data_IF_141956387999
#
_entry.id   IF_141956387999
#
_cell.length_a   1.000
_cell.length_b   1.000
_cell.length_c   1.000
_cell.angle_alpha   90.00
_cell.angle_beta   90.00
_cell.angle_gamma   90.00
#
_symmetry.space_group_name_H-M   'P 1'
#
loop_
_entity.id
_entity.type
_entity.pdbx_description
1 polymer ?
#
# COMPACT_ATOMS: atom_id res chain seq x y z
N UNK A 1 -46.72 -4.14 -23.77
CA UNK A 1 -45.59 -3.87 -23.95
C UNK A 1 -45.34 -3.06 -22.24
N UNK A 2 -45.33 -3.37 -21.41
CA UNK A 2 -45.13 -2.29 -20.38
C UNK A 2 -43.44 -1.68 -20.35
N UNK A 3 -43.52 -0.11 -20.82
CA UNK A 3 -42.32 0.49 -20.73
C UNK A 3 -42.13 0.91 -19.27
N UNK A 4 -41.32 0.00 -18.89
CA UNK A 4 -41.10 0.05 -17.40
C UNK A 4 -40.32 1.71 -17.36
N UNK A 5 -40.99 2.36 -16.64
CA UNK A 5 -40.19 3.66 -15.64
C UNK A 5 -39.29 3.44 -15.89
N UNK A 6 -38.34 4.60 -16.24
CA UNK A 6 -36.90 4.63 -16.36
C UNK A 6 -36.07 4.38 -15.08
N UNK A 7 -36.54 4.36 -14.22
CA UNK A 7 -35.71 3.97 -12.38
C UNK A 7 -36.22 2.56 -12.39
N UNK A 8 -37.19 2.02 -12.68
CA UNK A 8 -37.22 0.58 -12.48
C UNK A 8 -36.41 -0.30 -13.69
N UNK A 9 -35.84 0.33 -15.01
CA UNK A 9 -35.28 -0.17 -15.70
C UNK A 9 -33.59 0.22 -14.91
N UNK A 10 -32.94 1.32 -14.55
CA UNK A 10 -32.13 1.41 -13.98
C UNK A 10 -31.92 0.56 -12.73
N UNK A 11 -32.71 0.42 -11.58
CA UNK A 11 -32.85 -0.39 -10.60
C UNK A 11 -32.17 -2.17 -10.74
N UNK A 12 -33.11 -2.56 -12.32
CA UNK A 12 -32.47 -4.12 -12.72
C UNK A 12 -31.24 -3.65 -13.23
N UNK A 13 -30.96 -2.48 -14.06
CA UNK A 13 -29.59 -2.95 -14.52
C UNK A 13 -28.42 -2.47 -13.45
N UNK A 14 -28.63 -2.03 -12.44
CA UNK A 14 -27.67 -1.52 -11.39
C UNK A 14 -27.75 -3.70 -10.60
N UNK A 15 -28.74 -3.99 -10.19
CA UNK A 15 -28.46 -5.29 -9.78
C UNK A 15 -27.91 -6.46 -10.76
N UNK A 16 -28.13 -6.49 -11.66
CA UNK A 16 -28.03 -7.23 -13.20
C UNK A 16 -26.07 -7.04 -13.34
N UNK A 17 -25.57 -5.91 -13.11
CA UNK A 17 -24.45 -5.35 -13.03
C UNK A 17 -23.75 -5.78 -11.54
N UNK A 18 -23.82 -5.52 -10.39
CA UNK A 18 -23.72 -5.64 -9.35
C UNK A 18 -23.82 -7.35 -9.50
N UNK A 19 -24.17 -8.22 -9.59
CA UNK A 19 -23.70 -9.55 -9.52
C UNK A 19 -23.62 -10.29 -10.54
N UNK A 20 -23.19 -9.95 -11.37
CA UNK A 20 -22.60 -10.35 -12.79
C UNK A 20 -20.72 -10.07 -12.27
N UNK A 21 -20.76 -8.55 -12.06
CA UNK A 21 -19.32 -8.76 -11.25
C UNK A 21 -18.58 -9.21 -10.46
N UNK A 22 -19.59 -8.79 -9.15
CA UNK A 22 -19.25 -9.77 -7.51
C UNK A 22 -19.06 -10.92 -8.41
N UNK A 23 -19.86 -11.89 -9.27
CA UNK A 23 -19.28 -12.55 -9.62
C UNK A 23 -17.99 -12.93 -10.51
N UNK A 24 -17.88 -12.29 -11.18
CA UNK A 24 -16.68 -12.32 -11.94
C UNK A 24 -14.88 -12.38 -11.17
N UNK A 25 -15.27 -10.96 -10.38
CA UNK A 25 -14.39 -10.53 -9.41
C UNK A 25 -13.65 -11.66 -8.34
N UNK A 26 -14.57 -12.39 -8.27
CA UNK A 26 -14.93 -13.54 -6.57
C UNK A 26 -14.19 -14.77 -7.36
N UNK A 27 -14.68 -15.30 -8.71
CA UNK A 27 -14.33 -16.40 -9.45
C UNK A 27 -13.03 -16.35 -10.41
N UNK A 28 -12.46 -15.23 -10.12
CA UNK A 28 -11.28 -15.05 -10.77
C UNK A 28 -10.05 -14.87 -9.48
N UNK A 29 -10.03 -14.25 -8.51
CA UNK A 29 -9.25 -14.39 -7.47
C UNK A 29 -9.53 -15.47 -6.95
N UNK A 30 -10.63 -16.57 -6.69
CA UNK A 30 -10.67 -18.00 -5.82
C UNK A 30 -9.57 -18.59 -7.21
N UNK A 31 -9.95 -18.74 -8.35
CA UNK A 31 -9.41 -19.36 -9.28
C UNK A 31 -8.08 -18.85 -9.40
N UNK A 32 -7.58 -17.80 -9.08
CA UNK A 32 -5.93 -17.30 -8.82
C UNK A 32 -5.32 -18.07 -7.78
N UNK A 33 -6.01 -17.74 -6.46
CA UNK A 33 -5.67 -18.78 -5.68
C UNK A 33 -5.52 -19.96 -5.77
N UNK A 34 -6.36 -20.33 -6.27
CA UNK A 34 -6.02 -22.33 -6.21
C UNK A 34 -5.12 -22.67 -7.13
N UNK A 35 -4.63 -22.21 -8.17
CA UNK A 35 -3.53 -21.81 -8.94
C UNK A 35 -1.94 -21.65 -8.68
N UNK A 36 -1.98 -20.71 -7.24
CA UNK A 36 -1.57 -20.18 -6.66
C UNK A 36 -1.27 -20.01 -5.04
N UNK A 37 -1.54 -21.27 -4.23
CA UNK A 37 -2.31 -21.04 -3.22
C UNK A 37 -1.30 -20.42 -2.22
N UNK A 38 -0.32 -19.95 -2.29
CA UNK A 38 1.36 -19.22 -1.52
C UNK A 38 1.41 -17.79 -1.72
N UNK A 39 0.70 -17.68 -3.16
CA UNK A 39 0.81 -16.17 -3.40
C UNK A 39 -0.61 -15.31 -2.69
N UNK A 40 0.16 -13.90 -2.70
CA UNK A 40 -0.82 -12.84 -1.85
C UNK A 40 -1.72 -12.70 -2.76
N UNK A 41 -2.75 -12.11 -3.33
CA UNK A 41 -3.96 -12.29 -3.99
C UNK A 41 -4.75 -11.19 -3.42
N UNK A 42 -4.69 -10.14 -4.26
CA UNK A 42 -5.95 -8.92 -3.99
C UNK A 42 -5.91 -8.07 -5.57
N UNK A 43 -6.93 -6.92 -5.07
CA UNK A 43 -7.26 -6.10 -6.22
C UNK A 43 -6.50 -5.01 -6.64
N UNK A 44 -5.80 -4.16 -7.15
CA UNK A 44 -5.23 -2.67 -7.07
C UNK A 44 -5.83 -2.32 -7.15
N UNK A 45 -5.49 -1.27 -6.06
CA UNK A 45 -6.35 0.34 -5.93
C UNK A 45 -7.16 0.12 -5.13
N UNK A 46 -7.48 -1.21 -4.19
CA UNK A 46 -8.29 -1.68 -3.32
C UNK A 46 -7.95 -1.35 -1.92
N UNK A 47 -8.51 -1.06 -1.05
CA UNK A 47 -9.58 -0.32 -1.02
C UNK A 47 -9.21 1.39 -1.55
N UNK A 48 -10.44 1.53 -1.89
CA UNK A 48 -10.57 2.95 -2.84
C UNK A 48 -10.81 4.55 -1.80
N UNK A 49 -10.50 5.54 -1.97
CA UNK A 49 -10.60 6.79 -1.49
C UNK A 49 -10.60 7.87 -2.29
N UNK A 50 -11.15 8.96 -2.18
CA UNK A 50 -10.71 10.22 -3.17
C UNK A 50 -10.22 10.50 -3.26
N UNK A 51 -9.97 10.65 -4.67
CA UNK A 51 -9.04 11.62 -5.65
C UNK A 51 -8.22 13.30 -4.63
N UNK A 52 -9.35 13.48 -4.39
CA UNK A 52 -9.10 15.09 -4.03
C UNK A 52 -8.98 15.12 -2.15
N UNK A 53 -8.86 14.10 -1.37
CA UNK A 53 -8.71 13.98 -0.33
C UNK A 53 -7.47 14.64 0.20
N UNK A 54 -7.23 15.08 1.43
CA UNK A 54 -6.25 15.81 2.16
C UNK A 54 -6.22 17.46 1.63
N UNK A 55 -7.15 17.99 0.76
CA UNK A 55 -6.99 18.79 -0.35
C UNK A 55 -7.68 20.21 0.26
N UNK A 56 -8.82 20.02 1.22
CA UNK A 56 -9.56 20.70 2.33
C UNK A 56 -8.71 20.40 3.90
N UNK A 57 -7.67 20.10 3.23
CA UNK A 57 -7.35 19.57 5.04
C UNK A 57 -7.58 18.71 6.00
N UNK A 58 -8.52 17.65 5.43
CA UNK A 58 -8.98 16.28 6.23
C UNK A 58 -7.74 15.30 5.94
N UNK A 59 -8.20 14.20 6.89
CA UNK A 59 -7.23 13.37 6.98
C UNK A 59 -7.86 12.01 6.99
N UNK A 60 -9.11 11.96 6.28
CA UNK A 60 -9.49 11.16 5.91
C UNK A 60 -10.32 10.63 4.47
N UNK A 61 -10.77 9.60 3.85
CA UNK A 61 -11.65 9.30 2.70
C UNK A 61 -13.38 10.03 3.20
N UNK A 62 -13.44 10.41 2.01
CA UNK A 62 -15.30 10.89 2.48
C UNK A 62 -16.25 9.50 2.71
N UNK A 63 -17.33 9.62 3.28
CA UNK A 63 -18.00 8.76 3.93
C UNK A 63 -18.38 7.79 2.64
N UNK A 64 -19.11 8.74 1.44
CA UNK A 64 -20.16 7.62 0.94
C UNK A 64 -18.12 6.84 0.10
N UNK A 65 -17.14 7.02 0.23
CA UNK A 65 -15.75 6.01 -0.44
C UNK A 65 -16.11 4.75 0.57
N UNK A 66 -15.69 5.48 1.90
CA UNK A 66 -16.03 4.15 3.40
C UNK A 66 -17.34 3.14 2.93
N UNK A 67 -18.50 3.77 2.57
CA UNK A 67 -19.34 3.20 2.18
C UNK A 67 -19.47 2.04 0.99
N UNK A 68 -18.85 2.93 0.10
CA UNK A 68 -18.45 2.26 -0.97
C UNK A 68 -17.51 0.44 -0.52
N UNK A 69 -16.70 0.95 -0.24
CA UNK A 69 -16.13 -0.18 0.36
C UNK A 69 -16.26 -1.33 1.05
N UNK A 70 -17.63 -0.62 2.23
CA UNK A 70 -18.23 -1.36 2.97
C UNK A 70 -19.19 -2.33 1.89
N UNK A 71 -19.82 -1.99 0.79
CA UNK A 71 -20.99 -2.41 -0.29
C UNK A 71 -19.57 -3.68 -0.82
N UNK A 72 -18.21 -3.35 -0.98
CA UNK A 72 -17.08 -4.09 -1.80
C UNK A 72 -16.48 -5.83 -1.06
N UNK A 73 -17.10 -5.75 -0.03
CA UNK A 73 -16.56 -6.73 0.93
C UNK A 73 -16.13 -8.25 0.04
N UNK A 74 -17.17 -8.45 -1.07
CA UNK A 74 -16.73 -9.54 -1.51
C UNK A 74 -15.36 -9.34 -2.18
N UNK A 75 -14.90 -8.45 -2.51
CA UNK A 75 -13.52 -8.45 -3.10
C UNK A 75 -12.78 -8.25 -1.88
N UNK A 76 -12.62 -7.91 -0.38
CA UNK A 76 -12.10 -7.88 0.30
C UNK A 76 -11.98 -9.81 1.30
N UNK A 77 -13.24 -10.33 0.79
CA UNK A 77 -13.48 -11.37 1.94
C UNK A 77 -12.55 -12.26 0.84
N UNK A 78 -12.43 -11.86 -0.36
CA UNK A 78 -11.83 -13.34 -1.09
C UNK A 78 -10.23 -12.84 -1.39
N UNK A 79 -9.50 -11.61 -0.93
CA UNK A 79 -8.65 -10.97 -0.58
C UNK A 79 -7.65 -11.84 0.21
N UNK A 80 -6.41 -11.76 -0.49
CA UNK A 80 -5.71 -12.47 1.20
C UNK A 80 -4.00 -11.00 1.63
N UNK A 81 -4.38 -10.30 0.28
CA UNK A 81 -3.62 -8.90 0.90
C UNK A 81 -4.42 -7.77 0.12
N UNK A 82 -4.19 -6.41 0.54
CA UNK A 82 -4.87 -4.96 0.06
C UNK A 82 -4.08 -4.45 -0.62
N UNK A 83 -4.37 -4.01 -1.73
CA UNK A 83 -3.00 -2.85 -2.96
C UNK A 83 -3.58 -1.59 -3.06
N UNK A 84 -4.05 -0.88 -2.53
CA UNK A 84 -4.44 0.73 -2.35
C UNK A 84 -3.65 1.48 -3.26
N UNK A 85 -3.63 2.50 -3.75
CA UNK A 85 -2.89 2.82 -4.65
C UNK A 85 -2.52 3.95 -3.84
N UNK A 86 -1.47 5.02 -4.23
CA UNK A 86 -1.06 6.30 -3.58
C UNK A 86 -0.29 6.83 -3.80
N UNK A 87 -1.08 6.93 -5.40
CA UNK A 87 0.47 7.54 -6.50
C UNK A 87 0.05 9.25 -6.34
N UNK A 88 0.81 9.85 -6.80
CA UNK A 88 0.96 11.57 -6.71
C UNK A 88 1.05 12.36 -8.04
N UNK A 89 -0.12 13.26 -7.65
CA UNK A 89 -1.04 14.06 -8.66
C UNK A 89 0.16 14.91 -9.71
N UNK A 90 0.38 14.87 -10.61
CA UNK A 90 1.69 15.59 -11.51
C UNK A 90 1.13 17.42 -10.98
N UNK A 91 0.02 17.14 -10.78
CA UNK A 91 -1.01 18.85 -10.89
C UNK A 91 -0.32 19.77 -9.79
N UNK A 92 0.97 20.83 -10.47
CA UNK A 92 1.26 22.05 -9.30
C UNK A 92 0.59 22.65 -8.07
N UNK A 93 -1.09 22.54 -8.36
CA UNK A 93 -1.78 23.45 -7.77
C UNK A 93 -1.71 22.64 -6.41
N UNK A 94 -1.06 21.66 -6.27
CA UNK A 94 -1.52 20.26 -5.03
C UNK A 94 -0.08 20.48 -4.14
N UNK A 95 -0.01 21.06 -2.95
CA UNK A 95 1.21 20.83 -2.08
C UNK A 95 1.33 19.48 -1.57
N UNK A 96 3.28 19.49 -1.48
CA UNK A 96 3.70 18.52 -0.37
C UNK A 96 2.75 17.99 0.58
N UNK A 97 2.35 19.04 1.35
CA UNK A 97 1.26 18.33 2.46
C UNK A 97 0.14 17.68 2.12
N UNK A 98 -0.60 18.31 0.68
CA UNK A 98 -1.80 17.93 0.76
C UNK A 98 -1.51 16.37 0.37
N UNK A 99 -0.66 16.31 -0.73
CA UNK A 99 -0.01 15.25 -0.95
C UNK A 99 -0.09 13.93 0.34
N UNK A 100 0.95 14.23 1.19
CA UNK A 100 0.95 14.10 2.81
C UNK A 100 -0.48 13.56 3.31
N UNK A 101 -1.51 14.31 3.22
CA UNK A 101 -2.43 13.73 4.04
C UNK A 101 -3.62 13.14 3.28
N UNK A 102 -3.15 13.23 1.41
CA UNK A 102 -3.67 12.51 0.38
C UNK A 102 -3.55 10.75 0.96
N UNK A 103 -2.23 10.78 1.12
CA UNK A 103 -1.63 9.37 1.21
C UNK A 103 -2.42 8.58 2.75
N UNK A 104 -2.08 9.68 4.01
CA UNK A 104 -2.87 8.91 4.58
C UNK A 104 -4.01 8.50 4.84
N UNK A 105 -4.62 9.89 4.31
CA UNK A 105 -6.56 9.12 3.90
C UNK A 105 -6.67 7.88 3.79
N UNK A 106 -6.07 7.16 2.52
CA UNK A 106 -5.41 6.21 1.65
C UNK A 106 -5.32 5.14 2.56
N UNK A 107 -3.98 4.77 3.32
CA UNK A 107 -3.64 3.70 3.98
C UNK A 107 -4.51 4.29 5.21
N UNK A 108 -4.59 5.11 5.95
CA UNK A 108 -6.21 4.85 7.21
C UNK A 108 -7.14 3.96 6.71
N UNK A 109 -7.82 4.26 5.46
CA UNK A 109 -8.75 3.46 4.88
C UNK A 109 -8.46 1.91 4.55
N UNK A 110 -7.37 1.99 4.63
CA UNK A 110 -6.49 0.42 4.05
C UNK A 110 -6.46 -0.35 5.53
N UNK A 111 -6.58 0.20 6.74
CA UNK A 111 -6.17 -0.20 7.86
C UNK A 111 -7.41 -0.40 8.55
N UNK A 112 -8.55 0.75 7.83
CA UNK A 112 -9.84 0.45 8.71
C UNK A 112 -10.54 -0.91 7.85
N UNK A 113 -10.06 -0.86 6.70
CA UNK A 113 -10.55 -2.42 5.83
C UNK A 113 -10.17 -3.31 6.65
N UNK A 114 -8.73 -3.21 6.41
CA UNK A 114 -7.75 -4.50 7.14
C UNK A 114 -7.76 -4.99 8.60
N UNK A 115 -8.42 -4.33 9.55
CA UNK A 115 -8.86 -5.12 10.90
C UNK A 115 -9.86 -5.61 10.64
N UNK A 116 -10.59 -5.46 9.80
CA UNK A 116 -12.14 -6.29 9.67
C UNK A 116 -11.72 -7.66 9.41
N UNK A 117 -10.76 -8.26 9.34
CA UNK A 117 -10.04 -9.87 9.29
C UNK A 117 -9.15 -9.89 10.49
N UNK A 118 -9.66 -11.14 11.26
CA UNK A 118 -8.54 -11.69 11.70
C UNK A 118 -7.65 -13.17 11.13
N UNK A 119 -6.57 -12.70 11.08
CA UNK A 119 -5.60 -12.11 11.22
C UNK A 119 -5.89 -10.59 10.34
N UNK A 120 -5.72 -9.10 10.57
CA UNK A 120 -5.38 -8.38 9.90
C UNK A 120 -4.78 -8.79 8.27
N UNK A 121 -5.53 -8.29 7.35
CA UNK A 121 -5.14 -8.48 6.38
C UNK A 121 -3.73 -7.67 6.32
N UNK A 122 -2.55 -8.19 4.98
CA UNK A 122 -1.38 -7.28 5.26
C UNK A 122 -1.98 -6.16 3.76
N UNK A 123 -0.99 -5.27 3.94
CA UNK A 123 -1.27 -3.78 2.95
C UNK A 123 0.13 -3.64 2.40
N UNK A 124 0.25 -3.48 1.28
CA UNK A 124 1.27 -3.60 0.44
C UNK A 124 0.57 -2.38 -0.85
N UNK A 125 1.02 -1.04 -0.28
CA UNK A 125 0.76 0.15 -0.99
C UNK A 125 1.15 0.44 -2.33
N UNK A 126 0.08 0.60 -3.54
CA UNK A 126 1.16 0.72 -4.50
C UNK A 126 1.52 2.45 -4.90
N UNK A 127 3.04 2.43 -4.93
CA UNK A 127 3.64 3.81 -4.76
C UNK A 127 4.37 4.04 -6.24
N UNK A 128 4.78 5.18 -6.84
CA UNK A 128 5.03 5.43 -7.97
C UNK A 128 7.15 6.01 -7.48
N UNK A 129 7.72 6.28 -8.02
CA UNK A 129 9.17 7.01 -8.40
C UNK A 129 8.69 8.52 -9.22
N UNK A 130 7.21 8.58 -9.52
CA UNK A 130 7.33 9.85 -10.45
C UNK A 130 5.54 10.45 -10.71
N UNK A 131 5.50 11.45 -11.05
CA UNK A 131 4.30 12.19 -10.60
C UNK A 131 3.34 11.52 -11.88
N UNK A 132 1.82 11.12 -11.61
CA UNK A 132 1.17 10.23 -12.29
C UNK A 132 -0.47 11.81 -12.48
N UNK A 133 -0.55 11.88 -14.15
CA UNK A 133 0.15 11.55 -15.57
C UNK A 133 1.69 11.79 -15.53
N UNK A 134 2.36 10.76 -15.90
CA UNK A 134 3.67 11.07 -16.20
C UNK A 134 3.47 12.48 -17.80
N UNK A 135 3.86 13.36 -17.27
CA UNK A 135 4.10 14.63 -18.35
C UNK A 135 5.62 14.73 -18.61
N UNK A 136 6.37 14.10 -17.80
CA UNK A 136 7.92 14.46 -18.28
C UNK A 136 8.66 13.27 -17.58
N UNK A 137 9.93 12.81 -18.64
CA UNK A 137 10.46 11.73 -18.36
C UNK A 137 11.18 11.36 -17.16
N UNK A 138 11.70 12.51 -16.24
CA UNK A 138 12.34 12.49 -15.37
C UNK A 138 11.96 13.64 -14.17
N UNK A 139 10.49 13.72 -13.90
CA UNK A 139 9.81 14.37 -13.03
C UNK A 139 9.36 13.57 -12.24
N UNK A 140 10.65 13.16 -11.08
CA UNK A 140 10.59 11.99 -10.15
C UNK A 140 9.67 12.68 -8.56
N UNK A 141 9.22 11.80 -7.62
CA UNK A 141 9.12 12.82 -6.58
C UNK A 141 10.08 13.36 -5.92
N UNK A 142 9.68 14.59 -5.42
CA UNK A 142 10.46 15.34 -4.26
C UNK A 142 10.93 14.73 -3.20
N UNK A 143 11.62 15.08 -2.64
CA UNK A 143 12.30 14.35 -1.01
C UNK A 143 10.96 14.77 -0.51
N UNK A 144 10.28 15.05 0.25
CA UNK A 144 9.18 15.53 0.86
C UNK A 144 8.45 14.40 0.25
N UNK A 145 8.14 14.18 -1.01
CA UNK A 145 7.07 12.95 -1.33
C UNK A 145 7.76 11.91 -1.63
N UNK A 146 8.87 11.64 -1.37
CA UNK A 146 9.39 9.97 -1.57
C UNK A 146 9.13 10.16 0.24
N UNK A 147 9.49 11.42 1.42
CA UNK A 147 8.85 10.95 2.70
C UNK A 147 7.87 10.39 2.84
N UNK A 148 6.35 11.14 2.25
CA UNK A 148 5.13 10.80 2.72
C UNK A 148 4.82 9.56 1.81
N UNK A 149 5.34 9.11 0.75
CA UNK A 149 4.95 8.02 -0.22
C UNK A 149 6.30 6.94 0.06
N UNK A 150 7.45 6.56 1.11
CA UNK A 150 7.86 5.46 1.96
C UNK A 150 7.90 5.58 2.96
N UNK A 151 8.41 6.53 3.72
CA UNK A 151 8.39 6.82 5.01
C UNK A 151 7.26 6.99 6.20
N UNK A 152 6.42 7.54 5.29
CA UNK A 152 4.82 7.73 6.00
C UNK A 152 3.98 6.54 6.33
N UNK A 153 4.35 5.73 5.49
CA UNK A 153 3.88 4.10 5.17
C UNK A 153 3.98 3.33 6.43
N UNK A 154 5.36 3.09 6.21
CA UNK A 154 5.95 2.82 7.55
C UNK A 154 6.34 2.82 9.01
N UNK A 155 5.88 4.20 9.18
CA UNK A 155 5.86 5.25 10.25
C UNK A 155 4.26 4.60 10.50
N UNK A 156 3.23 4.38 10.07
CA UNK A 156 2.12 3.69 10.20
C UNK A 156 1.83 2.63 10.09
N UNK A 157 2.72 1.68 10.04
CA UNK A 157 2.71 0.40 10.04
C UNK A 157 2.65 -0.53 8.92
N UNK A 158 1.95 0.22 7.77
CA UNK A 158 1.75 -0.71 6.94
C UNK A 158 3.15 -1.68 6.20
N UNK A 159 2.89 -3.27 5.56
CA UNK A 159 3.30 -4.08 5.57
C UNK A 159 4.58 -4.16 4.50
N UNK A 160 4.53 -3.24 3.58
CA UNK A 160 5.53 -2.95 2.60
C UNK A 160 4.63 -1.51 1.19
N UNK A 161 5.88 -1.69 0.16
CA UNK A 161 5.34 -0.39 -0.89
C UNK A 161 6.12 -1.32 -1.90
N UNK A 162 4.92 -0.79 -2.83
CA UNK A 162 5.37 -1.23 -4.25
C UNK A 162 5.50 -0.52 -5.32
N UNK A 163 6.62 -0.38 -5.70
CA UNK A 163 7.20 0.55 -6.67
C UNK A 163 6.98 0.33 -8.15
N UNK A 164 6.05 0.83 -8.22
CA UNK A 164 5.43 1.18 -10.06
C UNK A 164 5.75 2.09 -11.14
N UNK A 165 6.23 1.90 -12.64
CA UNK A 165 6.44 2.68 -13.26
C UNK A 165 6.13 2.40 -14.62
N UNK A 166 5.72 3.18 -15.99
CA UNK A 166 5.32 2.66 -16.65
C UNK A 166 6.08 2.73 -17.65
N UNK A 167 5.88 1.28 -18.63
CA UNK A 167 6.88 0.83 -19.44
C UNK A 167 6.88 1.90 -20.62
N UNK A 168 5.75 2.77 -20.85
CA UNK A 168 5.89 3.93 -21.82
C UNK A 168 7.08 4.67 -21.99
N UNK A 169 7.94 4.58 -23.00
CA UNK A 169 9.65 5.20 -23.48
C UNK A 169 10.67 4.68 -22.46
N UNK A 170 10.33 3.37 -22.04
CA UNK A 170 11.20 2.69 -21.07
C UNK A 170 13.10 3.14 -21.80
N UNK A 171 12.48 2.92 -23.03
CA UNK A 171 14.14 2.94 -23.52
C UNK A 171 15.05 4.02 -22.98
N UNK A 172 14.45 5.38 -23.10
CA UNK A 172 14.85 6.85 -22.93
C UNK A 172 14.72 6.78 -21.39
N UNK A 173 13.71 6.44 -20.91
CA UNK A 173 13.96 6.72 -19.36
C UNK A 173 15.09 6.01 -18.42
N UNK A 174 15.39 4.26 -18.60
CA UNK A 174 16.26 3.63 -18.06
C UNK A 174 17.43 4.14 -17.29
N UNK A 175 18.27 5.19 -18.22
CA UNK A 175 19.43 5.95 -17.18
C UNK A 175 18.68 7.16 -16.45
N UNK A 176 17.72 7.29 -16.87
CA UNK A 176 17.15 8.79 -15.92
C UNK A 176 16.60 7.88 -14.33
N UNK A 177 16.01 6.90 -14.68
CA UNK A 177 15.33 5.90 -13.58
C UNK A 177 17.27 5.14 -12.51
N UNK A 178 17.56 4.90 -13.34
CA UNK A 178 18.77 4.39 -12.83
C UNK A 178 19.38 5.74 -11.71
N UNK A 179 19.73 6.86 -12.49
CA UNK A 179 20.32 7.49 -12.17
C UNK A 179 19.73 8.11 -10.74
N UNK A 180 18.15 8.23 -10.67
CA UNK A 180 17.13 8.16 -9.81
C UNK A 180 17.48 7.34 -8.27
N UNK A 181 17.50 6.49 -9.00
CA UNK A 181 17.35 5.27 -7.65
C UNK A 181 18.90 5.19 -7.40
N UNK A 182 19.58 4.99 -7.94
CA UNK A 182 21.46 5.43 -7.49
C UNK A 182 21.61 6.34 -6.22
N UNK A 183 21.37 7.60 -7.03
CA UNK A 183 21.73 8.35 -6.25
C UNK A 183 21.04 9.46 -4.72
N UNK A 184 19.70 8.65 -5.16
CA UNK A 184 18.56 9.26 -3.81
C UNK A 184 17.65 8.24 -3.85
N UNK A 185 16.78 7.91 -4.46
CA UNK A 185 15.37 7.08 -4.18
C UNK A 185 16.10 5.55 -3.38
N UNK A 186 16.78 5.11 -3.58
CA UNK A 186 17.70 3.68 -2.91
C UNK A 186 18.06 4.01 -1.75
N UNK A 187 18.70 5.76 -1.48
CA UNK A 187 19.14 5.54 -0.14
C UNK A 187 17.93 5.66 0.40
N UNK A 188 17.23 6.48 0.28
CA UNK A 188 15.80 6.91 0.87
C UNK A 188 15.22 5.35 1.73
N UNK A 189 15.16 4.51 0.29
CA UNK A 189 14.83 3.32 1.06
C UNK A 189 15.22 2.21 1.72
N UNK A 190 16.43 2.22 1.70
CA UNK A 190 17.44 2.10 2.59
C UNK A 190 17.34 2.31 3.56
N UNK A 191 18.05 3.40 3.70
CA UNK A 191 17.51 4.12 5.40
C UNK A 191 16.46 4.09 6.10
N UNK A 192 15.31 4.03 5.38
CA UNK A 192 13.79 3.50 6.05
C UNK A 192 13.98 2.29 6.58
N UNK A 193 14.64 1.31 5.83
CA UNK A 193 14.01 0.01 5.72
C UNK A 193 15.11 -0.83 7.12
N UNK A 194 16.05 -0.05 6.92
CA UNK A 194 17.38 -0.55 8.34
C UNK A 194 17.33 0.02 9.11
N UNK A 195 16.23 1.21 9.90
CA UNK A 195 16.00 1.81 10.87
C UNK A 195 14.90 1.32 11.72
N UNK A 196 13.66 0.76 10.57
CA UNK A 196 12.67 0.44 10.77
C UNK A 196 13.30 -0.97 11.53
N UNK A 197 13.78 -2.28 10.48
CA UNK A 197 14.12 -3.56 11.18
C UNK A 197 14.95 -3.19 12.72
N UNK A 198 15.71 -1.74 12.33
CA UNK A 198 16.37 -2.11 13.66
C UNK A 198 15.47 -1.66 15.12
N UNK A 199 14.87 -0.97 14.75
CA UNK A 199 13.40 -0.99 15.81
C UNK A 199 12.72 -2.27 16.13
N UNK A 200 12.22 -2.77 15.10
CA UNK A 200 11.74 -4.19 15.14
C UNK A 200 12.67 -5.34 16.32
N UNK A 201 13.93 -4.98 16.04
CA UNK A 201 14.94 -5.54 16.53
C UNK A 201 15.13 -5.32 18.04
N UNK A 202 15.35 -4.17 18.40
CA UNK A 202 15.89 -3.40 19.84
C UNK A 202 14.25 -2.98 20.53
N UNK A 203 13.23 -3.15 19.81
CA UNK A 203 11.94 -2.28 20.76
C UNK A 203 11.32 -3.26 20.85
N UNK A 204 10.76 -4.33 19.65
CA UNK A 204 9.80 -4.76 19.73
C UNK A 204 10.04 -6.29 19.74
N UNK A 205 11.01 -7.00 19.69
CA UNK A 205 11.90 -8.30 19.99
C UNK A 205 11.81 -9.06 19.04
N UNK A 206 11.71 -8.65 17.72
CA UNK A 206 11.51 -8.78 16.77
C UNK A 206 10.36 -9.76 16.11
N UNK A 207 9.53 -9.57 16.97
CA UNK A 207 7.68 -10.09 16.77
C UNK A 207 6.84 -8.72 16.39
N UNK A 208 7.12 -8.13 15.75
CA UNK A 208 6.28 -6.79 15.73
C UNK A 208 6.94 -5.51 14.91
N UNK A 209 5.93 -4.30 14.46
CA UNK A 209 6.87 -3.59 14.05
C UNK A 209 6.80 -1.89 14.46
N UNK A 210 7.37 -1.26 14.15
CA UNK A 210 7.70 0.18 14.82
C UNK A 210 6.18 1.13 14.18
N UNK A 211 5.51 1.50 15.11
CA UNK A 211 5.00 2.42 14.55
C UNK A 211 4.57 4.08 15.46
N UNK A 212 4.41 4.75 14.41
CA UNK A 212 4.64 6.78 15.39
C UNK A 212 3.83 7.14 15.70
N UNK A 213 4.03 7.32 17.06
CA UNK A 213 2.50 7.61 17.95
C UNK A 213 1.86 8.89 17.20
N UNK A 214 2.51 9.80 16.51
CA UNK A 214 1.73 10.99 15.94
C UNK A 214 2.16 10.98 14.21
N UNK A 215 1.39 11.84 13.69
CA UNK A 215 1.60 12.32 12.22
C UNK A 215 3.05 12.21 11.77
N UNK A 216 3.35 11.74 10.29
CA UNK A 216 4.41 11.80 9.80
C UNK A 216 4.08 13.27 9.19
N UNK A 217 5.64 13.61 9.59
CA UNK A 217 6.10 15.31 8.43
C UNK A 217 7.13 14.99 8.09
N UNK A 218 6.77 15.27 6.78
CA UNK A 218 7.49 15.78 5.66
C UNK A 218 8.50 16.66 4.95
N UNK A 219 8.82 16.88 4.33
CA UNK A 219 9.69 18.33 4.30
C UNK A 219 10.75 18.16 3.59
N UNK A 220 10.92 18.80 2.47
CA UNK A 220 12.13 18.81 1.31
C UNK A 220 13.74 18.75 2.04
N UNK A 221 13.85 19.17 3.36
CA UNK A 221 14.73 19.66 3.96
C UNK A 221 15.04 18.03 5.20
N UNK A 222 14.29 17.50 4.96
CA UNK A 222 14.58 16.18 6.03
C UNK A 222 15.54 14.88 5.39
N UNK A 223 16.20 14.68 6.85
CA UNK A 223 17.50 14.07 6.50
C UNK A 223 16.34 12.68 6.45
N UNK A 224 16.53 11.57 5.81
CA UNK A 224 16.19 10.37 6.32
C UNK A 224 17.19 9.18 7.34
N UNK A 225 16.64 9.52 8.72
CA UNK A 225 17.40 9.28 9.81
C UNK A 225 17.61 6.99 9.70
N UNK A 226 19.12 7.11 10.15
CA UNK A 226 19.61 5.63 9.78
C UNK A 226 19.05 4.82 11.07
N UNK A 227 18.20 5.49 12.07
CA UNK A 227 17.66 5.16 13.31
C UNK A 227 16.52 5.74 13.69
N UNK A 228 15.18 5.03 14.64
CA UNK A 228 14.14 5.30 14.87
C UNK A 228 14.40 6.42 16.46
N UNK A 229 13.85 7.28 16.61
CA UNK A 229 13.67 7.57 18.18
C UNK A 229 12.51 6.66 18.73
N UNK A 230 13.07 5.49 19.87
CA UNK A 230 12.32 4.51 20.07
C UNK A 230 11.28 5.14 21.28
N UNK A 231 11.32 6.24 21.99
CA UNK A 231 10.66 7.30 22.60
C UNK A 231 8.57 7.66 21.51
N UNK A 232 9.11 8.08 20.22
CA UNK A 232 8.36 8.39 19.55
C UNK A 232 7.14 7.36 18.83
N UNK A 233 7.56 5.80 18.85
CA UNK A 233 7.37 4.80 18.76
C UNK A 233 6.78 4.04 19.30
N UNK A 234 5.69 3.20 19.11
CA UNK A 234 4.97 1.67 19.75
C UNK A 234 5.27 0.84 18.66
N UNK A 235 4.84 -0.68 19.98
CA UNK A 235 5.56 -1.86 18.99
C UNK A 235 4.12 -2.32 18.76
N UNK A 236 3.47 -2.09 17.11
CA UNK A 236 2.17 -3.52 16.81
C UNK A 236 2.59 -4.47 16.85
N UNK A 237 2.71 -5.63 17.32
CA UNK A 237 3.14 -7.00 17.13
C UNK A 237 2.30 -7.42 16.03
N UNK A 238 3.38 -8.53 15.99
CA UNK A 238 2.49 -9.63 14.58
C UNK A 238 1.69 -10.47 15.49
N UNK A 239 0.92 -11.45 14.67
CA UNK A 239 0.11 -12.32 14.84
C UNK A 239 0.42 -13.12 15.86
N UNK A 240 -0.21 -13.51 16.58
CA UNK A 240 0.39 -14.48 17.51
C UNK A 240 1.05 -14.27 18.67
N UNK A 241 1.83 -12.64 18.77
CA UNK A 241 2.55 -12.17 19.94
C UNK A 241 1.87 -10.73 20.59
N UNK A 242 2.09 -10.61 21.69
CA UNK A 242 1.42 -9.44 22.86
C UNK A 242 2.72 -8.93 23.53
N UNK A 243 1.87 -7.84 24.00
CA UNK A 243 2.49 -7.20 24.89
C UNK A 243 3.56 -5.45 24.46
N UNK A 244 3.66 -4.72 25.38
CA UNK A 244 4.04 -3.65 24.71
C UNK A 244 5.60 -3.65 23.90
N UNK A 245 6.67 -4.72 23.90
CA UNK A 245 7.70 -5.01 23.22
C UNK A 245 7.52 -6.46 22.42
N UNK A 246 6.13 -6.83 22.43
CA UNK A 246 5.92 -8.07 21.69
C UNK A 246 6.92 -9.58 22.30
N UNK A 247 7.12 -9.19 23.08
CA UNK A 247 7.81 -10.39 23.94
C UNK A 247 7.41 -11.74 24.55
N UNK A 248 5.75 -11.64 24.83
CA UNK A 248 4.96 -12.77 24.85
C UNK A 248 4.31 -13.18 23.92
N UNK A 249 3.81 -14.62 23.90
CA UNK A 249 3.03 -14.87 22.34
C UNK A 249 1.43 -15.33 23.17
N UNK A 250 0.59 -15.31 22.43
CA UNK A 250 -0.99 -14.74 22.42
C UNK A 250 -1.16 -16.53 23.40
N UNK A 251 -0.77 -17.52 22.46
CA UNK A 251 -1.04 -18.80 23.47
C UNK A 251 0.27 -19.96 23.39
N UNK A 252 0.19 -20.93 24.54
CA UNK A 252 1.19 -21.56 24.95
C UNK A 252 1.38 -22.65 23.96
N UNK A 253 0.70 -22.41 22.76
CA UNK A 253 0.75 -23.70 21.52
C UNK A 253 1.59 -23.73 20.32
N UNK A 254 2.65 -24.41 20.24
CA UNK A 254 3.60 -24.66 19.69
C UNK A 254 3.84 -24.42 18.32
N UNK A 255 2.64 -24.12 17.96
CA UNK A 255 2.15 -24.02 16.17
C UNK A 255 2.36 -22.48 15.63
N UNK A 256 3.25 -21.82 16.12
CA UNK A 256 3.89 -20.64 15.48
C UNK A 256 4.08 -21.06 14.35
N UNK A 257 3.05 -20.37 13.15
CA UNK A 257 3.20 -20.40 11.45
C UNK A 257 3.77 -18.93 11.95
N UNK A 258 5.18 -19.10 11.60
CA UNK A 258 6.03 -18.08 11.07
C UNK A 258 5.22 -17.38 10.00
N UNK A 259 4.12 -16.35 9.34
CA UNK A 259 4.33 -16.13 8.30
C UNK A 259 5.49 -16.09 7.91
N UNK A 260 6.23 -16.51 6.75
CA UNK A 260 7.64 -15.88 6.64
C UNK A 260 7.79 -14.74 6.59
N UNK A 261 8.75 -14.01 7.31
CA UNK A 261 9.03 -12.95 7.14
C UNK A 261 9.67 -12.16 5.84
N UNK A 262 8.92 -12.46 4.89
CA UNK A 262 9.45 -12.04 3.57
C UNK A 262 9.85 -10.50 3.68
N UNK A 263 11.41 -10.52 4.32
CA UNK A 263 11.71 -9.93 3.61
C UNK A 263 12.14 -9.93 2.22
N UNK A 264 11.59 -8.95 1.77
CA UNK A 264 12.25 -8.56 0.20
C UNK A 264 13.58 -8.44 0.80
N UNK A 265 14.24 -9.27 1.29
CA UNK A 265 15.73 -9.12 1.40
C UNK A 265 16.25 -8.61 -0.79
N UNK A 266 16.30 -7.07 -0.68
CA UNK A 266 16.89 -6.68 -1.72
C UNK A 266 17.61 -7.10 -1.88
N UNK A 267 18.20 -8.41 -2.37
CA UNK A 267 19.15 -8.84 -3.39
C UNK A 267 18.68 -7.97 -5.07
N UNK A 268 19.71 -7.25 -4.78
CA UNK A 268 19.43 -6.49 -6.42
C UNK A 268 20.33 -7.54 -7.17
N UNK A 269 19.71 -8.92 -7.57
CA UNK A 269 19.79 -9.31 -9.19
C UNK A 269 18.80 -8.68 -9.89
N UNK A 270 19.27 -7.21 -10.76
CA UNK A 270 19.14 -7.39 -11.66
C UNK A 270 17.62 -7.48 -12.47
N UNK A 271 16.97 -6.29 -12.13
CA UNK A 271 15.90 -5.75 -13.51
C UNK A 271 14.80 -7.24 -13.51
N UNK A 272 14.28 -7.10 -12.26
CA UNK A 272 13.04 -7.88 -13.04
C UNK A 272 12.36 -7.40 -14.18
N UNK A 273 12.55 -7.84 -15.62
CA UNK A 273 11.68 -8.19 -16.98
C UNK A 273 12.51 -9.70 -16.95
N UNK A 274 10.98 -10.73 -16.78
CA UNK A 274 10.68 -11.85 -17.00
C UNK A 274 10.29 -11.78 -18.25
N UNK A 275 10.48 -11.77 -19.71
CA UNK A 275 9.60 -11.99 -20.47
C UNK A 275 9.74 -13.32 -20.88
N UNK A 276 9.19 -14.39 -20.87
CA UNK A 276 8.49 -15.72 -21.76
C UNK A 276 8.70 -15.62 -22.81
N UNK A 277 9.36 -15.78 -24.14
CA UNK A 277 9.04 -16.11 -25.37
C UNK A 277 8.08 -16.68 -25.60
N UNK A 278 6.45 -16.03 -26.35
CA UNK A 278 6.32 -17.02 -26.55
C UNK A 278 6.63 -17.56 -27.89
N UNK A 279 7.33 -18.89 -28.65
CA UNK A 279 7.01 -18.96 -29.65
C UNK A 279 5.88 -18.62 -30.32
N UNK A 280 5.48 -18.16 -31.40
CA UNK A 280 4.58 -18.23 -32.70
C UNK A 280 5.54 -18.71 -34.06
#
# INVERSE_FOLDING_TARGET
>A
MDNGTHERVEALAKEAFENAASKFFTDTINMAKFVRPSAKWGFYGCPYCNYDAGQKGEYECKQEYKDWNDNMTFIFNESIALYPSIYLSSNSSITSQQRARYIYAVLKEAQRISKKYNPPRPIYAYTKIEYDPKEEPDKFYSNSDLCSSILQPANMGVDGVIFWSSSKNMSFRCELIQAAVNNRIGQVVKNITEAHEKCRTEKCSSNGRCVLLHNTTCNDAMQYPSSLNHSEYKCQCDYGYKGERCNSTIHNDTSVFKLPTVFLRWEFPSVVTKFYPIKL
#
